data_IF_056469624726
#
_entry.id   IF_056469624726
#
_cell.length_a   1.000
_cell.length_b   1.000
_cell.length_c   1.000
_cell.angle_alpha   90.00
_cell.angle_beta   90.00
_cell.angle_gamma   90.00
#
_symmetry.space_group_name_H-M   'P 1'
#
loop_
_entity.id
_entity.type
_entity.pdbx_description
1 polymer ?
2 non-polymer ?
3 water ?
#
# COMPACT_ATOMS: atom_id res chain seq x y z
N UNK A 5 -15.71 24.27 16.54
CA UNK A 5 -14.61 24.78 15.64
C UNK A 5 -13.78 23.61 15.08
N UNK A 6 -13.98 23.18 13.81
CA UNK A 6 -13.46 21.88 13.39
C UNK A 6 -11.91 21.81 13.34
N UNK A 7 -11.22 22.96 13.22
CA UNK A 7 -9.74 22.98 13.06
C UNK A 7 -9.04 23.16 14.41
N UNK A 8 -9.76 23.24 15.54
CA UNK A 8 -9.10 23.16 16.87
C UNK A 8 -8.31 21.84 16.93
N UNK A 9 -7.09 21.89 17.45
CA UNK A 9 -6.26 20.70 17.75
C UNK A 9 -6.85 20.04 18.99
N UNK A 10 -7.49 18.90 18.81
CA UNK A 10 -7.98 18.06 19.91
C UNK A 10 -6.79 17.53 20.71
N UNK A 11 -5.77 16.99 20.05
CA UNK A 11 -4.50 16.57 20.71
C UNK A 11 -3.42 16.32 19.66
N UNK A 12 -2.21 16.07 20.14
CA UNK A 12 -1.03 15.67 19.33
C UNK A 12 -0.65 14.24 19.71
N UNK A 13 -0.39 13.39 18.71
CA UNK A 13 -0.26 11.92 18.89
C UNK A 13 1.08 11.50 18.31
N UNK A 14 1.92 10.80 19.08
CA UNK A 14 3.18 10.30 18.53
C UNK A 14 2.88 9.23 17.47
N UNK A 15 3.64 9.23 16.39
CA UNK A 15 3.52 8.23 15.31
C UNK A 15 3.73 6.84 15.85
N UNK A 16 3.03 5.87 15.28
CA UNK A 16 3.23 4.44 15.60
C UNK A 16 4.39 3.83 14.81
N UNK A 17 4.77 4.41 13.67
CA UNK A 17 5.71 3.80 12.69
C UNK A 17 7.07 4.54 12.62
N UNK A 18 7.36 5.41 13.58
CA UNK A 18 8.64 6.18 13.63
C UNK A 18 9.82 5.35 14.14
N UNK A 19 11.00 5.59 13.57
CA UNK A 19 12.30 5.19 14.15
C UNK A 19 13.11 6.45 14.49
N UNK A 24 8.42 12.76 16.05
CA UNK A 24 7.52 13.63 16.86
C UNK A 24 6.05 13.46 16.42
N UNK A 25 5.20 14.41 16.83
CA UNK A 25 3.75 14.16 17.00
C UNK A 25 2.95 14.70 15.80
N UNK A 26 1.87 14.01 15.46
CA UNK A 26 0.84 14.45 14.50
C UNK A 26 -0.28 15.17 15.24
N UNK A 27 -0.67 16.33 14.75
CA UNK A 27 -1.89 17.00 15.25
C UNK A 27 -3.13 16.24 14.80
N UNK A 28 -4.04 16.03 15.74
CA UNK A 28 -5.40 15.51 15.46
C UNK A 28 -6.39 16.63 15.75
N UNK A 29 -7.04 17.12 14.69
CA UNK A 29 -8.12 18.13 14.75
C UNK A 29 -9.41 17.52 15.29
N UNK A 30 -10.33 18.38 15.67
CA UNK A 30 -11.72 18.01 16.08
C UNK A 30 -12.43 17.38 14.87
N UNK A 31 -12.21 17.91 13.68
CA UNK A 31 -12.78 17.37 12.41
C UNK A 31 -12.36 15.89 12.27
N UNK A 32 -11.09 15.57 12.54
CA UNK A 32 -10.61 14.18 12.45
C UNK A 32 -11.31 13.31 13.53
N UNK A 33 -11.40 13.79 14.77
CA UNK A 33 -12.07 13.03 15.86
C UNK A 33 -13.53 12.75 15.47
N UNK A 34 -14.20 13.74 14.89
CA UNK A 34 -15.60 13.63 14.43
C UNK A 34 -15.71 12.57 13.32
N UNK A 35 -14.79 12.54 12.35
CA UNK A 35 -14.77 11.52 11.24
C UNK A 35 -14.76 10.12 11.85
N UNK A 36 -13.95 9.89 12.90
CA UNK A 36 -13.81 8.59 13.60
C UNK A 36 -15.11 8.23 14.36
N UNK A 37 -15.80 9.22 14.93
CA UNK A 37 -17.01 8.96 15.75
C UNK A 37 -18.24 8.78 14.86
N UNK A 38 -18.18 9.25 13.62
CA UNK A 38 -19.30 9.17 12.67
C UNK A 38 -19.21 7.89 11.86
N UNK A 39 -20.33 7.57 11.18
CA UNK A 39 -20.33 6.53 10.16
C UNK A 39 -19.27 6.85 9.11
N UNK A 40 -18.69 5.84 8.44
CA UNK A 40 -19.10 4.43 8.63
C UNK A 40 -18.46 3.70 9.82
N UNK A 41 -17.44 4.27 10.48
CA UNK A 41 -16.71 3.50 11.53
C UNK A 41 -17.45 3.56 12.87
N UNK A 42 -17.94 4.74 13.28
CA UNK A 42 -18.53 5.00 14.61
C UNK A 42 -17.66 4.41 15.72
N UNK A 43 -16.39 4.79 15.82
CA UNK A 43 -15.51 4.19 16.87
C UNK A 43 -16.10 4.48 18.25
N UNK A 44 -16.04 3.51 19.17
CA UNK A 44 -16.43 3.70 20.59
C UNK A 44 -15.25 4.39 21.30
N UNK A 45 -15.40 4.74 22.57
CA UNK A 45 -14.38 5.52 23.33
C UNK A 45 -13.14 4.64 23.56
N UNK A 46 -13.32 3.32 23.63
CA UNK A 46 -12.20 2.36 23.76
C UNK A 46 -11.30 2.41 22.49
N UNK A 47 -11.92 2.31 21.31
CA UNK A 47 -11.19 2.32 20.01
C UNK A 47 -10.61 3.72 19.77
N UNK A 48 -11.38 4.79 19.98
CA UNK A 48 -10.87 6.17 19.80
C UNK A 48 -9.68 6.41 20.74
N UNK A 49 -9.68 5.90 21.98
CA UNK A 49 -8.54 6.06 22.91
C UNK A 49 -7.27 5.39 22.42
N UNK A 50 -7.40 4.21 21.81
CA UNK A 50 -6.28 3.55 21.09
C UNK A 50 -5.75 4.43 19.96
N UNK A 51 -6.62 4.98 19.11
CA UNK A 51 -6.18 5.82 17.95
C UNK A 51 -5.42 7.02 18.49
N UNK A 52 -5.97 7.66 19.53
CA UNK A 52 -5.33 8.83 20.17
C UNK A 52 -4.14 8.38 21.05
N UNK A 53 -3.91 7.07 21.22
CA UNK A 53 -2.84 6.56 22.13
C UNK A 53 -2.91 7.25 23.51
N UNK A 54 -4.12 7.41 24.08
CA UNK A 54 -4.37 7.94 25.47
C UNK A 54 -3.46 7.23 26.48
N UNK A 63 -13.46 10.35 31.29
CA UNK A 63 -12.34 11.32 31.12
C UNK A 63 -12.15 11.72 29.65
N UNK A 64 -11.87 10.77 28.74
CA UNK A 64 -11.87 11.09 27.28
C UNK A 64 -13.25 11.67 26.93
N UNK A 65 -14.33 11.04 27.45
CA UNK A 65 -15.75 11.47 27.28
C UNK A 65 -15.95 12.92 27.72
N UNK A 66 -15.34 13.30 28.86
CA UNK A 66 -15.42 14.68 29.38
C UNK A 66 -14.76 15.64 28.37
N UNK A 67 -13.56 15.31 27.87
CA UNK A 67 -12.90 16.16 26.86
C UNK A 67 -13.74 16.18 25.58
N UNK A 68 -14.37 15.08 25.18
CA UNK A 68 -15.31 15.10 24.02
C UNK A 68 -16.47 16.07 24.34
N UNK A 69 -17.06 15.96 25.54
CA UNK A 69 -18.22 16.77 26.02
C UNK A 69 -17.95 18.26 25.85
N UNK A 70 -16.83 18.76 26.37
CA UNK A 70 -16.54 20.22 26.42
C UNK A 70 -16.53 20.78 24.99
N UNK A 71 -15.74 20.21 24.08
CA UNK A 71 -15.73 20.62 22.64
C UNK A 71 -17.04 20.15 21.96
N UNK A 72 -17.77 19.20 22.55
CA UNK A 72 -19.14 18.84 22.15
C UNK A 72 -19.20 17.70 21.16
N UNK A 73 -19.21 16.45 21.63
CA UNK A 73 -19.09 15.23 20.77
C UNK A 73 -19.46 13.99 21.59
N UNK A 74 -19.73 12.84 20.95
CA UNK A 74 -20.14 11.55 21.60
C UNK A 74 -18.95 10.64 21.93
N UNK A 84 -15.80 -2.85 11.90
CA UNK A 84 -14.75 -3.79 11.41
C UNK A 84 -13.39 -3.09 11.52
N UNK A 85 -12.57 -3.51 12.47
CA UNK A 85 -11.28 -2.85 12.80
C UNK A 85 -10.17 -3.50 11.98
N UNK A 86 -9.38 -2.74 11.22
CA UNK A 86 -8.15 -3.23 10.53
C UNK A 86 -6.96 -2.50 11.15
N UNK A 87 -5.76 -2.85 10.71
CA UNK A 87 -4.52 -2.17 11.16
C UNK A 87 -4.59 -0.70 10.71
N UNK A 88 -5.28 -0.39 9.61
CA UNK A 88 -5.45 1.03 9.15
C UNK A 88 -6.28 1.82 10.18
N UNK A 89 -7.23 1.18 10.87
CA UNK A 89 -8.07 1.84 11.91
C UNK A 89 -7.20 2.46 13.01
N UNK A 90 -5.99 1.98 13.24
CA UNK A 90 -5.11 2.49 14.33
C UNK A 90 -4.52 3.86 13.98
N UNK A 91 -4.54 4.28 12.72
CA UNK A 91 -3.73 5.40 12.25
C UNK A 91 -4.43 6.74 12.51
N UNK A 92 -3.67 7.74 12.92
CA UNK A 92 -4.06 9.17 12.78
C UNK A 92 -3.84 9.53 11.30
N UNK A 93 -4.66 10.40 10.75
CA UNK A 93 -4.64 10.76 9.31
C UNK A 93 -3.26 11.27 8.89
N UNK A 94 -2.55 12.04 9.75
CA UNK A 94 -1.22 12.53 9.40
C UNK A 94 -0.27 11.36 9.11
N UNK A 95 -0.36 10.29 9.90
CA UNK A 95 0.57 9.15 9.73
C UNK A 95 0.09 8.31 8.55
N UNK A 96 -1.22 8.18 8.36
CA UNK A 96 -1.79 7.42 7.21
C UNK A 96 -1.31 8.06 5.90
N UNK A 97 -1.34 9.40 5.81
CA UNK A 97 -0.90 10.15 4.60
C UNK A 97 0.62 9.95 4.45
N UNK A 98 1.38 10.06 5.54
CA UNK A 98 2.84 9.84 5.54
C UNK A 98 3.13 8.41 5.04
N UNK A 99 2.39 7.41 5.51
CA UNK A 99 2.60 6.00 5.08
C UNK A 99 2.37 5.83 3.56
N UNK A 100 1.27 6.39 3.03
CA UNK A 100 0.92 6.37 1.60
C UNK A 100 2.03 7.05 0.80
N UNK A 101 2.51 8.21 1.25
CA UNK A 101 3.59 8.98 0.60
C UNK A 101 4.85 8.12 0.51
N UNK A 102 5.20 7.43 1.59
CA UNK A 102 6.41 6.58 1.64
C UNK A 102 6.18 5.38 0.72
N UNK A 103 4.99 4.80 0.71
CA UNK A 103 4.70 3.67 -0.21
C UNK A 103 4.90 4.18 -1.66
N UNK A 104 4.36 5.35 -1.99
CA UNK A 104 4.49 5.94 -3.35
C UNK A 104 5.95 6.16 -3.69
N UNK A 105 6.73 6.65 -2.75
CA UNK A 105 8.18 6.87 -2.92
C UNK A 105 8.87 5.54 -3.28
N UNK A 106 8.55 4.47 -2.58
CA UNK A 106 9.31 3.20 -2.82
C UNK A 106 8.75 2.58 -4.11
N UNK A 107 7.47 2.81 -4.40
CA UNK A 107 6.91 2.31 -5.70
C UNK A 107 7.65 3.01 -6.84
N UNK A 108 7.95 4.29 -6.67
CA UNK A 108 8.63 5.07 -7.73
C UNK A 108 10.10 4.71 -7.78
N UNK A 109 10.82 4.61 -6.66
CA UNK A 109 12.30 4.55 -6.69
C UNK A 109 12.84 3.13 -6.53
N UNK A 110 12.07 2.21 -5.95
CA UNK A 110 12.60 0.85 -5.59
C UNK A 110 11.94 -0.27 -6.42
N UNK A 111 10.69 -0.13 -6.84
CA UNK A 111 10.02 -1.19 -7.62
C UNK A 111 10.79 -1.43 -8.90
N UNK A 112 11.16 -2.69 -9.26
CA UNK A 112 12.04 -2.94 -10.39
C UNK A 112 11.24 -3.01 -11.69
N UNK A 113 10.71 -1.87 -12.10
CA UNK A 113 9.84 -1.75 -13.28
C UNK A 113 10.61 -2.24 -14.52
N UNK A 114 11.88 -1.88 -14.61
CA UNK A 114 12.70 -2.25 -15.79
C UNK A 114 12.88 -3.77 -15.92
N UNK A 115 13.25 -4.45 -14.83
CA UNK A 115 13.45 -5.92 -14.83
C UNK A 115 12.12 -6.62 -15.05
N UNK A 116 11.03 -6.10 -14.48
CA UNK A 116 9.68 -6.69 -14.68
C UNK A 116 9.30 -6.60 -16.16
N UNK A 117 9.62 -5.49 -16.82
CA UNK A 117 9.35 -5.32 -18.28
C UNK A 117 10.19 -6.31 -19.10
N UNK A 118 11.49 -6.38 -18.82
CA UNK A 118 12.42 -7.26 -19.56
C UNK A 118 11.84 -8.69 -19.50
N UNK A 119 11.50 -9.16 -18.31
CA UNK A 119 11.02 -10.54 -18.06
C UNK A 119 9.69 -10.79 -18.79
N UNK A 120 8.70 -9.92 -18.61
CA UNK A 120 7.34 -10.14 -19.17
C UNK A 120 7.38 -9.96 -20.70
N UNK A 121 8.12 -9.00 -21.25
CA UNK A 121 8.28 -8.87 -22.73
C UNK A 121 8.83 -10.18 -23.32
N UNK A 122 9.78 -10.78 -22.61
CA UNK A 122 10.47 -12.01 -23.06
C UNK A 122 9.49 -13.18 -23.02
N UNK A 123 8.42 -13.14 -22.23
CA UNK A 123 7.39 -14.22 -22.29
C UNK A 123 6.52 -14.06 -23.55
N UNK A 124 6.69 -12.99 -24.34
CA UNK A 124 5.89 -12.71 -25.57
C UNK A 124 6.82 -12.37 -26.72
N UNK A 125 7.46 -13.40 -27.26
CA UNK A 125 8.60 -13.30 -28.20
C UNK A 125 8.18 -13.55 -29.64
N UNK A 126 6.98 -14.07 -29.88
CA UNK A 126 6.45 -14.29 -31.25
C UNK A 126 6.48 -12.96 -31.99
N UNK A 127 7.32 -12.80 -33.04
CA UNK A 127 7.43 -11.50 -33.72
C UNK A 127 6.09 -11.03 -34.30
N UNK A 128 5.13 -11.95 -34.48
CA UNK A 128 3.80 -11.64 -35.05
C UNK A 128 2.80 -11.17 -33.99
N UNK A 129 3.11 -11.26 -32.69
CA UNK A 129 2.21 -10.75 -31.62
C UNK A 129 2.75 -9.41 -31.11
N UNK A 130 3.87 -8.88 -31.63
CA UNK A 130 4.49 -7.66 -31.04
C UNK A 130 3.57 -6.46 -31.20
N UNK A 131 2.93 -6.30 -32.36
CA UNK A 131 2.01 -5.15 -32.57
C UNK A 131 0.86 -5.26 -31.56
N UNK A 132 0.26 -6.43 -31.36
CA UNK A 132 -0.89 -6.60 -30.45
C UNK A 132 -0.42 -6.25 -29.03
N UNK A 133 0.72 -6.79 -28.60
CA UNK A 133 1.24 -6.52 -27.24
C UNK A 133 1.43 -5.00 -27.06
N UNK A 134 2.07 -4.29 -28.01
CA UNK A 134 2.26 -2.82 -27.91
C UNK A 134 0.91 -2.13 -27.71
N UNK A 135 -0.09 -2.47 -28.53
CA UNK A 135 -1.45 -1.89 -28.43
C UNK A 135 -2.06 -2.18 -27.04
N UNK A 136 -1.88 -3.38 -26.50
CA UNK A 136 -2.45 -3.73 -25.16
C UNK A 136 -1.77 -2.88 -24.09
N UNK A 137 -0.44 -2.76 -24.12
CA UNK A 137 0.37 -1.93 -23.19
C UNK A 137 -0.07 -0.47 -23.27
N UNK A 138 -0.27 0.09 -24.47
CA UNK A 138 -0.74 1.50 -24.64
C UNK A 138 -2.16 1.66 -24.11
N UNK A 139 -3.07 0.69 -24.38
CA UNK A 139 -4.44 0.75 -23.84
C UNK A 139 -4.37 0.77 -22.31
N UNK A 140 -3.53 -0.10 -21.74
CA UNK A 140 -3.43 -0.26 -20.28
C UNK A 140 -2.98 1.08 -19.66
N UNK A 141 -1.96 1.72 -20.24
CA UNK A 141 -1.49 3.01 -19.73
C UNK A 141 -2.62 4.03 -19.75
N UNK A 142 -3.37 4.14 -20.84
CA UNK A 142 -4.46 5.15 -20.96
C UNK A 142 -5.56 4.85 -19.93
N UNK A 143 -5.98 3.59 -19.78
CA UNK A 143 -7.08 3.22 -18.83
C UNK A 143 -6.58 3.49 -17.40
N UNK A 144 -5.34 3.15 -17.07
CA UNK A 144 -4.81 3.35 -15.69
C UNK A 144 -4.67 4.85 -15.40
N UNK A 145 -4.28 5.66 -16.40
CA UNK A 145 -4.11 7.15 -16.20
C UNK A 145 -5.47 7.77 -15.91
N UNK A 146 -6.49 7.36 -16.62
CA UNK A 146 -7.87 7.87 -16.40
C UNK A 146 -8.31 7.53 -14.97
N UNK A 147 -7.98 6.34 -14.50
CA UNK A 147 -8.39 5.84 -13.15
C UNK A 147 -7.67 6.65 -12.07
N UNK A 148 -6.35 6.84 -12.19
CA UNK A 148 -5.57 7.60 -11.17
C UNK A 148 -5.90 9.10 -11.26
N UNK A 149 -6.25 9.60 -12.44
CA UNK A 149 -6.73 11.01 -12.61
C UNK A 149 -8.01 11.19 -11.78
N UNK A 150 -8.95 10.23 -11.83
CA UNK A 150 -10.19 10.33 -11.01
C UNK A 150 -9.80 10.37 -9.53
N UNK A 151 -8.95 9.45 -9.06
CA UNK A 151 -8.51 9.41 -7.64
C UNK A 151 -7.79 10.71 -7.27
N UNK A 152 -7.02 11.35 -8.16
CA UNK A 152 -6.41 12.66 -7.88
C UNK A 152 -7.50 13.74 -7.68
N UNK A 153 -8.74 13.52 -8.15
CA UNK A 153 -9.84 14.53 -8.13
C UNK A 153 -10.64 14.37 -6.83
N UNK A 154 -10.31 13.34 -6.04
CA UNK A 154 -10.89 13.16 -4.68
C UNK A 154 -10.67 14.46 -3.89
N UNK A 155 -11.72 14.99 -3.26
CA UNK A 155 -11.60 16.17 -2.34
C UNK A 155 -12.19 15.83 -0.97
N UNK A 156 -11.97 14.60 -0.49
CA UNK A 156 -12.37 14.11 0.86
C UNK A 156 -11.74 14.96 1.94
N UNK A 157 -12.47 15.44 2.97
CA UNK A 157 -11.84 16.13 4.10
C UNK A 157 -10.79 15.24 4.79
N UNK A 158 -9.63 15.82 5.05
CA UNK A 158 -8.52 15.08 5.69
C UNK A 158 -7.64 16.07 6.44
N UNK A 159 -7.08 15.66 7.59
CA UNK A 159 -6.35 16.57 8.50
C UNK A 159 -7.21 17.81 8.82
N UNK A 160 -6.65 19.01 8.67
CA UNK A 160 -7.37 20.30 8.87
C UNK A 160 -7.91 20.82 7.53
N UNK A 161 -8.01 19.97 6.51
CA UNK A 161 -8.38 20.39 5.14
C UNK A 161 -9.82 20.00 4.87
N UNK A 162 -10.61 20.94 4.34
CA UNK A 162 -11.94 20.62 3.79
C UNK A 162 -12.04 21.25 2.40
N UNK A 163 -11.35 20.74 1.36
CA UNK A 163 -11.40 21.39 0.06
C UNK A 163 -12.82 21.31 -0.50
N UNK A 164 -13.18 22.22 -1.39
CA UNK A 164 -14.50 22.18 -2.06
C UNK A 164 -14.38 21.12 -3.16
N UNK A 165 -15.40 20.25 -3.29
CA UNK A 165 -15.39 19.19 -4.28
C UNK A 165 -15.36 19.68 -5.75
N UNK A 166 -14.74 18.91 -6.64
CA UNK A 166 -14.84 19.16 -8.09
C UNK A 166 -15.61 18.02 -8.76
N UNK A 167 -15.66 16.83 -8.14
CA UNK A 167 -16.43 15.68 -8.67
C UNK A 167 -17.89 15.85 -8.27
N UNK A 168 -18.78 15.23 -9.03
CA UNK A 168 -20.20 15.01 -8.67
C UNK A 168 -20.26 14.48 -7.27
N UNK A 169 -21.28 14.92 -6.49
CA UNK A 169 -21.46 14.45 -5.13
C UNK A 169 -21.55 12.92 -5.00
N UNK A 170 -22.14 12.21 -5.96
CA UNK A 170 -22.34 10.75 -5.84
C UNK A 170 -21.00 10.02 -5.77
N UNK A 171 -20.17 10.18 -6.81
CA UNK A 171 -18.82 9.55 -6.83
C UNK A 171 -18.01 10.08 -5.65
N UNK A 172 -18.02 11.40 -5.40
CA UNK A 172 -17.24 11.95 -4.26
C UNK A 172 -17.65 11.21 -2.98
N UNK A 173 -18.96 10.96 -2.78
CA UNK A 173 -19.46 10.28 -1.56
C UNK A 173 -18.79 8.89 -1.40
N UNK A 174 -18.70 8.14 -2.48
CA UNK A 174 -18.11 6.77 -2.50
C UNK A 174 -16.58 6.90 -2.25
N UNK A 175 -15.90 7.85 -2.88
CA UNK A 175 -14.45 8.04 -2.59
C UNK A 175 -14.27 8.45 -1.12
N UNK A 176 -15.15 9.28 -0.56
CA UNK A 176 -15.07 9.69 0.88
C UNK A 176 -15.21 8.47 1.78
N UNK A 177 -16.08 7.53 1.42
CA UNK A 177 -16.25 6.29 2.20
C UNK A 177 -14.90 5.55 2.30
N UNK A 178 -14.19 5.42 1.18
CA UNK A 178 -12.87 4.75 1.13
C UNK A 178 -11.84 5.52 1.97
N UNK A 179 -11.91 6.85 1.92
CA UNK A 179 -11.05 7.72 2.78
C UNK A 179 -11.31 7.39 4.25
N UNK A 180 -12.57 7.32 4.68
CA UNK A 180 -12.90 7.22 6.13
C UNK A 180 -12.51 5.85 6.71
N UNK A 181 -12.74 4.76 5.98
CA UNK A 181 -12.34 3.42 6.49
C UNK A 181 -10.81 3.28 6.48
N UNK A 182 -10.09 3.95 5.56
CA UNK A 182 -8.61 3.83 5.44
C UNK A 182 -7.87 4.95 6.16
N UNK A 183 -8.58 5.89 6.78
CA UNK A 183 -8.00 7.08 7.49
C UNK A 183 -7.13 7.89 6.52
N UNK A 184 -7.52 7.95 5.25
CA UNK A 184 -6.81 8.75 4.23
C UNK A 184 -5.77 7.95 3.47
N UNK A 185 -5.41 6.75 3.91
CA UNK A 185 -4.34 5.95 3.29
C UNK A 185 -4.80 5.42 1.92
N UNK A 186 -6.09 5.08 1.77
CA UNK A 186 -6.59 4.18 0.70
C UNK A 186 -6.27 4.66 -0.71
N UNK A 187 -6.88 5.75 -1.17
CA UNK A 187 -6.76 6.18 -2.59
C UNK A 187 -5.33 6.56 -2.95
N UNK A 188 -4.58 7.28 -2.09
CA UNK A 188 -3.19 7.59 -2.37
C UNK A 188 -2.35 6.31 -2.54
N UNK A 189 -2.62 5.29 -1.71
CA UNK A 189 -1.87 4.01 -1.75
C UNK A 189 -2.21 3.27 -3.04
N UNK A 190 -3.48 3.28 -3.48
CA UNK A 190 -3.86 2.74 -4.82
C UNK A 190 -3.07 3.47 -5.91
N UNK A 191 -3.02 4.80 -5.93
CA UNK A 191 -2.23 5.56 -6.94
C UNK A 191 -0.74 5.16 -6.89
N UNK A 192 -0.15 5.03 -5.70
CA UNK A 192 1.26 4.63 -5.51
C UNK A 192 1.50 3.31 -6.25
N UNK A 193 0.64 2.33 -6.02
CA UNK A 193 0.81 1.00 -6.64
C UNK A 193 0.66 1.10 -8.17
N UNK A 194 -0.35 1.82 -8.62
CA UNK A 194 -0.59 1.99 -10.07
C UNK A 194 0.60 2.76 -10.70
N UNK A 195 1.36 3.54 -9.96
CA UNK A 195 2.61 4.16 -10.51
C UNK A 195 3.67 3.07 -10.79
N UNK A 196 3.84 2.06 -9.92
CA UNK A 196 4.72 0.90 -10.18
C UNK A 196 4.27 0.22 -11.47
N UNK A 197 2.98 -0.08 -11.61
CA UNK A 197 2.41 -0.66 -12.84
C UNK A 197 2.73 0.24 -14.05
N UNK A 198 2.49 1.54 -13.95
CA UNK A 198 2.68 2.48 -15.09
C UNK A 198 4.16 2.48 -15.49
N UNK A 199 5.06 2.37 -14.52
CA UNK A 199 6.52 2.39 -14.79
C UNK A 199 6.89 1.11 -15.54
N UNK A 200 6.29 -0.04 -15.16
CA UNK A 200 6.44 -1.32 -15.89
C UNK A 200 6.02 -1.11 -17.37
N UNK A 201 4.84 -0.53 -17.60
CA UNK A 201 4.27 -0.37 -18.95
C UNK A 201 5.21 0.52 -19.78
N UNK A 202 5.67 1.65 -19.24
CA UNK A 202 6.65 2.54 -19.90
C UNK A 202 7.91 1.73 -20.26
N UNK A 203 8.49 0.99 -19.30
CA UNK A 203 9.74 0.23 -19.53
C UNK A 203 9.47 -0.86 -20.57
N UNK A 204 8.29 -1.50 -20.55
CA UNK A 204 7.92 -2.57 -21.50
C UNK A 204 7.92 -2.00 -22.94
N UNK A 205 7.26 -0.86 -23.14
CA UNK A 205 7.14 -0.17 -24.45
C UNK A 205 8.52 0.24 -24.93
N UNK A 206 9.32 0.81 -24.03
CA UNK A 206 10.70 1.24 -24.35
C UNK A 206 11.52 0.03 -24.84
N UNK A 207 11.47 -1.08 -24.10
CA UNK A 207 12.27 -2.29 -24.42
C UNK A 207 11.77 -2.90 -25.73
N UNK A 208 10.46 -2.99 -25.95
CA UNK A 208 9.90 -3.54 -27.21
C UNK A 208 10.43 -2.74 -28.41
N UNK A 209 10.45 -1.42 -28.30
CA UNK A 209 10.87 -0.52 -29.41
C UNK A 209 12.35 -0.79 -29.74
N UNK A 210 13.17 -1.21 -28.78
CA UNK A 210 14.57 -1.59 -29.05
C UNK A 210 14.55 -3.02 -29.58
N UNK B 5 20.75 -21.76 12.97
CA UNK B 5 19.37 -22.16 12.53
C UNK B 5 18.57 -20.93 12.15
N UNK B 6 18.31 -20.68 10.86
CA UNK B 6 17.67 -19.42 10.43
C UNK B 6 16.29 -19.22 11.05
N UNK B 7 15.59 -20.31 11.40
CA UNK B 7 14.19 -20.29 11.86
C UNK B 7 14.09 -20.21 13.38
N UNK B 8 15.22 -20.14 14.08
CA UNK B 8 15.24 -19.83 15.52
C UNK B 8 14.56 -18.46 15.70
N UNK B 9 13.68 -18.37 16.69
CA UNK B 9 13.04 -17.11 17.15
C UNK B 9 14.10 -16.29 17.87
N UNK B 10 14.47 -15.15 17.30
CA UNK B 10 15.33 -14.15 17.93
C UNK B 10 14.59 -13.46 19.09
N UNK B 11 13.36 -12.98 18.86
CA UNK B 11 12.52 -12.36 19.92
C UNK B 11 11.09 -12.25 19.39
N UNK B 12 10.17 -11.85 20.26
CA UNK B 12 8.77 -11.55 19.91
C UNK B 12 8.51 -10.05 20.11
N UNK B 13 7.80 -9.42 19.17
CA UNK B 13 7.63 -7.94 19.09
C UNK B 13 6.15 -7.65 19.07
N UNK B 14 5.66 -6.78 19.99
CA UNK B 14 4.26 -6.37 19.94
C UNK B 14 4.08 -5.58 18.64
N UNK B 15 2.90 -5.72 18.03
CA UNK B 15 2.48 -4.92 16.87
C UNK B 15 2.39 -3.43 17.14
N UNK B 16 2.78 -2.61 16.16
CA UNK B 16 2.73 -1.13 16.30
C UNK B 16 1.35 -0.62 15.92
N UNK B 17 0.56 -1.44 15.23
CA UNK B 17 -0.74 -0.96 14.65
C UNK B 17 -1.95 -1.68 15.26
N UNK B 18 -1.82 -2.31 16.43
CA UNK B 18 -2.96 -2.95 17.16
C UNK B 18 -3.74 -1.95 18.01
N UNK B 19 -5.05 -2.19 18.20
CA UNK B 19 -6.00 -1.43 19.07
C UNK B 19 -6.61 -2.31 20.18
N UNK B 25 1.69 -10.66 19.84
CA UNK B 25 3.12 -10.39 19.50
C UNK B 25 3.55 -11.19 18.26
N UNK B 26 4.40 -10.61 17.42
CA UNK B 26 4.94 -11.25 16.19
C UNK B 26 6.28 -11.88 16.51
N UNK B 27 6.48 -13.13 16.13
CA UNK B 27 7.81 -13.79 16.21
C UNK B 27 8.70 -13.18 15.15
N UNK B 28 9.93 -12.89 15.53
CA UNK B 28 11.00 -12.44 14.62
C UNK B 28 12.08 -13.52 14.62
N UNK B 29 12.36 -14.08 13.45
CA UNK B 29 13.39 -15.12 13.28
C UNK B 29 14.76 -14.47 13.12
N UNK B 30 15.78 -15.27 13.37
CA UNK B 30 17.17 -14.92 13.01
C UNK B 30 17.24 -14.56 11.52
N UNK B 31 16.55 -15.30 10.65
CA UNK B 31 16.55 -15.03 9.19
C UNK B 31 16.05 -13.60 8.94
N UNK B 32 14.99 -13.16 9.63
CA UNK B 32 14.46 -11.78 9.46
C UNK B 32 15.50 -10.74 9.93
N UNK B 33 16.09 -10.97 11.11
CA UNK B 33 17.13 -10.04 11.63
C UNK B 33 18.27 -9.99 10.62
N UNK B 34 18.68 -11.13 10.07
CA UNK B 34 19.78 -11.16 9.09
C UNK B 34 19.40 -10.35 7.84
N UNK B 35 18.15 -10.40 7.37
CA UNK B 35 17.66 -9.56 6.23
C UNK B 35 17.84 -8.08 6.57
N UNK B 36 17.50 -7.69 7.79
CA UNK B 36 17.58 -6.27 8.23
C UNK B 36 19.07 -5.81 8.25
N UNK B 37 19.99 -6.68 8.66
CA UNK B 37 21.43 -6.35 8.82
C UNK B 37 22.18 -6.38 7.47
N UNK B 38 21.66 -7.04 6.43
CA UNK B 38 22.38 -7.20 5.14
C UNK B 38 21.90 -6.15 4.14
N UNK B 39 22.60 -5.99 2.99
CA UNK B 39 22.13 -5.11 1.94
C UNK B 39 20.73 -5.56 1.52
N UNK B 40 19.88 -4.67 0.98
CA UNK B 40 20.22 -3.27 0.77
C UNK B 40 20.07 -2.32 1.97
N UNK B 41 19.43 -2.72 3.07
CA UNK B 41 19.23 -1.76 4.21
C UNK B 41 20.50 -1.58 5.07
N UNK B 42 21.15 -2.66 5.51
CA UNK B 42 22.27 -2.61 6.47
C UNK B 42 21.89 -1.74 7.68
N UNK B 43 20.81 -2.08 8.37
CA UNK B 43 20.43 -1.35 9.61
C UNK B 43 21.52 -1.53 10.65
N UNK B 44 21.81 -0.47 11.41
CA UNK B 44 22.76 -0.48 12.55
C UNK B 44 21.99 -0.89 13.80
N UNK B 45 22.68 -0.93 14.95
CA UNK B 45 22.18 -1.45 16.23
C UNK B 45 20.99 -0.63 16.69
N UNK B 46 21.11 0.67 16.48
CA UNK B 46 20.08 1.67 16.86
C UNK B 46 18.75 1.44 16.09
N UNK B 47 18.79 1.41 14.75
CA UNK B 47 17.58 1.23 13.89
C UNK B 47 17.05 -0.18 14.15
N UNK B 48 17.93 -1.19 14.27
CA UNK B 48 17.43 -2.56 14.55
C UNK B 48 16.72 -2.59 15.91
N UNK B 49 17.30 -1.93 16.93
CA UNK B 49 16.69 -1.81 18.26
C UNK B 49 15.27 -1.27 18.19
N UNK B 50 15.06 -0.23 17.40
CA UNK B 50 13.73 0.35 17.14
C UNK B 50 12.78 -0.65 16.47
N UNK B 51 13.23 -1.37 15.42
CA UNK B 51 12.40 -2.41 14.72
C UNK B 51 11.96 -3.45 15.75
N UNK B 52 12.86 -3.84 16.66
CA UNK B 52 12.54 -4.90 17.65
C UNK B 52 11.86 -4.31 18.89
N UNK B 53 11.63 -2.99 18.90
CA UNK B 53 10.98 -2.19 19.97
C UNK B 53 11.59 -2.54 21.34
N UNK B 54 12.92 -2.55 21.44
CA UNK B 54 13.66 -2.70 22.71
C UNK B 54 13.71 -1.35 23.44
N UNK B 55 13.55 -1.36 24.77
CA UNK B 55 13.47 -0.17 25.66
C UNK B 55 14.51 0.90 25.26
N UNK B 59 23.19 -0.88 29.10
CA UNK B 59 23.03 -0.34 27.73
C UNK B 59 22.28 -1.38 26.89
N UNK B 60 21.18 -0.99 26.27
CA UNK B 60 20.41 -1.83 25.34
C UNK B 60 21.24 -2.24 24.12
N UNK B 61 22.00 -1.30 23.55
CA UNK B 61 22.85 -1.47 22.36
C UNK B 61 23.88 -2.58 22.55
N UNK B 62 24.50 -2.62 23.74
CA UNK B 62 25.62 -3.54 24.08
C UNK B 62 25.05 -4.94 24.23
N UNK B 63 23.92 -5.02 24.91
CA UNK B 63 23.11 -6.25 25.03
C UNK B 63 22.69 -6.74 23.64
N UNK B 64 22.18 -5.88 22.78
CA UNK B 64 21.67 -6.33 21.44
C UNK B 64 22.84 -6.88 20.63
N UNK B 65 23.97 -6.17 20.61
CA UNK B 65 25.16 -6.56 19.81
C UNK B 65 25.71 -7.91 20.29
N UNK B 66 25.65 -8.17 21.59
CA UNK B 66 26.07 -9.46 22.19
C UNK B 66 25.13 -10.55 21.69
N UNK B 67 23.82 -10.35 21.83
CA UNK B 67 22.79 -11.33 21.39
C UNK B 67 23.02 -11.68 19.91
N UNK B 68 23.25 -10.67 19.06
CA UNK B 68 23.51 -10.89 17.61
C UNK B 68 24.77 -11.73 17.43
N UNK B 69 25.87 -11.29 18.07
CA UNK B 69 27.22 -11.88 17.86
C UNK B 69 27.16 -13.35 18.27
N UNK B 70 26.39 -13.67 19.29
CA UNK B 70 26.27 -15.07 19.82
C UNK B 70 25.56 -15.98 18.82
N UNK B 71 24.63 -15.49 17.99
CA UNK B 71 23.93 -16.37 17.00
C UNK B 71 24.62 -16.26 15.63
N UNK B 72 25.74 -15.56 15.54
CA UNK B 72 26.57 -15.54 14.32
C UNK B 72 26.16 -14.47 13.35
N UNK B 73 25.41 -13.46 13.77
CA UNK B 73 25.15 -12.24 12.94
C UNK B 73 26.17 -11.13 13.24
N UNK B 74 26.88 -10.66 12.21
CA UNK B 74 27.90 -9.58 12.30
C UNK B 74 27.23 -8.20 12.29
N UNK B 75 27.50 -7.38 13.32
CA UNK B 75 27.11 -5.94 13.39
C UNK B 75 28.19 -5.11 14.11
N UNK B 76 29.15 -4.48 13.37
CA UNK B 76 30.15 -3.59 13.97
C UNK B 76 29.71 -2.81 15.23
N UNK B 80 27.95 1.70 13.03
CA UNK B 80 27.79 1.36 11.59
C UNK B 80 27.39 2.63 10.83
N UNK B 84 18.05 4.93 3.33
CA UNK B 84 16.82 5.78 3.43
C UNK B 84 15.81 5.02 4.29
N UNK B 85 15.47 5.56 5.45
CA UNK B 85 14.50 4.94 6.40
C UNK B 85 13.14 5.47 6.02
N UNK B 86 12.14 4.60 5.82
CA UNK B 86 10.73 4.99 5.57
C UNK B 86 9.92 4.51 6.76
N UNK B 87 8.63 4.83 6.80
CA UNK B 87 7.72 4.22 7.82
C UNK B 87 7.72 2.70 7.68
N UNK B 88 7.93 2.13 6.48
CA UNK B 88 7.91 0.65 6.32
C UNK B 88 9.09 0.05 7.08
N UNK B 89 10.20 0.79 7.20
CA UNK B 89 11.43 0.33 7.88
C UNK B 89 11.18 -0.06 9.33
N UNK B 90 10.13 0.50 9.93
CA UNK B 90 9.79 0.28 11.35
C UNK B 90 9.20 -1.13 11.55
N UNK B 91 8.69 -1.78 10.49
CA UNK B 91 7.75 -2.93 10.64
C UNK B 91 8.51 -4.25 10.80
N UNK B 92 8.08 -5.10 11.71
CA UNK B 92 8.49 -6.53 11.64
C UNK B 92 7.74 -7.17 10.48
N UNK B 93 8.29 -8.24 9.93
CA UNK B 93 7.72 -8.84 8.69
C UNK B 93 6.30 -9.35 8.95
N UNK B 94 5.99 -9.88 10.13
CA UNK B 94 4.64 -10.42 10.37
C UNK B 94 3.59 -9.31 10.31
N UNK B 95 3.92 -8.13 10.81
CA UNK B 95 2.98 -7.00 10.81
C UNK B 95 2.93 -6.35 9.42
N UNK B 96 4.04 -6.31 8.70
CA UNK B 96 4.07 -5.81 7.31
C UNK B 96 3.11 -6.63 6.45
N UNK B 97 3.16 -7.97 6.57
CA UNK B 97 2.31 -8.91 5.80
C UNK B 97 0.84 -8.71 6.25
N UNK B 98 0.62 -8.50 7.54
CA UNK B 98 -0.75 -8.29 8.09
C UNK B 98 -1.32 -6.99 7.49
N UNK B 99 -0.50 -5.94 7.39
CA UNK B 99 -0.94 -4.62 6.86
C UNK B 99 -1.30 -4.75 5.38
N UNK B 100 -0.49 -5.45 4.59
CA UNK B 100 -0.76 -5.68 3.16
C UNK B 100 -2.07 -6.48 3.04
N UNK B 101 -2.28 -7.45 3.93
CA UNK B 101 -3.48 -8.32 3.88
C UNK B 101 -4.70 -7.44 4.19
N UNK B 102 -4.59 -6.55 5.17
CA UNK B 102 -5.71 -5.64 5.53
C UNK B 102 -5.96 -4.65 4.41
N UNK B 103 -4.90 -4.10 3.80
CA UNK B 103 -5.04 -3.20 2.63
C UNK B 103 -5.77 -3.92 1.49
N UNK B 104 -5.31 -5.11 1.11
CA UNK B 104 -5.98 -5.95 0.10
C UNK B 104 -7.44 -6.24 0.48
N UNK B 105 -7.72 -6.46 1.76
CA UNK B 105 -9.11 -6.75 2.21
C UNK B 105 -10.00 -5.51 1.94
N UNK B 106 -9.56 -4.32 2.33
CA UNK B 106 -10.34 -3.08 2.11
C UNK B 106 -10.34 -2.73 0.60
N UNK B 107 -9.29 -3.06 -0.16
CA UNK B 107 -9.35 -2.90 -1.63
C UNK B 107 -10.50 -3.74 -2.19
N UNK B 108 -10.67 -4.96 -1.68
CA UNK B 108 -11.66 -5.90 -2.24
C UNK B 108 -13.05 -5.54 -1.74
N UNK B 109 -13.18 -5.13 -0.47
CA UNK B 109 -14.53 -5.03 0.16
C UNK B 109 -15.03 -3.59 0.22
N UNK B 110 -14.15 -2.56 0.16
CA UNK B 110 -14.58 -1.16 0.49
C UNK B 110 -14.33 -0.21 -0.68
N UNK B 111 -13.41 -0.52 -1.57
CA UNK B 111 -13.16 0.34 -2.74
C UNK B 111 -14.42 0.34 -3.61
N UNK B 112 -14.93 1.55 -3.96
CA UNK B 112 -16.19 1.67 -4.70
C UNK B 112 -16.06 1.43 -6.21
N UNK B 113 -15.69 0.22 -6.59
CA UNK B 113 -15.29 -0.12 -7.97
C UNK B 113 -16.51 0.12 -8.88
N UNK B 114 -17.70 -0.19 -8.36
CA UNK B 114 -18.95 -0.08 -9.12
C UNK B 114 -19.21 1.40 -9.44
N UNK B 115 -19.17 2.26 -8.43
CA UNK B 115 -19.43 3.72 -8.62
C UNK B 115 -18.36 4.33 -9.54
N UNK B 116 -17.11 3.93 -9.38
CA UNK B 116 -16.00 4.40 -10.25
C UNK B 116 -16.27 3.97 -11.69
N UNK B 117 -16.72 2.73 -11.92
CA UNK B 117 -17.01 2.24 -13.27
C UNK B 117 -18.11 3.10 -13.90
N UNK B 118 -19.18 3.34 -13.16
CA UNK B 118 -20.38 4.06 -13.62
C UNK B 118 -19.93 5.45 -14.05
N UNK B 119 -19.13 6.09 -13.21
CA UNK B 119 -18.63 7.47 -13.44
C UNK B 119 -17.74 7.49 -14.69
N UNK B 120 -16.74 6.62 -14.77
CA UNK B 120 -15.74 6.67 -15.87
C UNK B 120 -16.40 6.27 -17.19
N UNK B 121 -17.28 5.25 -17.18
CA UNK B 121 -18.02 4.87 -18.40
C UNK B 121 -18.78 6.10 -18.92
N UNK B 122 -19.36 6.92 -18.06
CA UNK B 122 -20.16 8.10 -18.51
C UNK B 122 -19.28 9.16 -19.18
N UNK B 123 -17.97 9.18 -18.97
CA UNK B 123 -17.05 10.14 -19.66
C UNK B 123 -16.76 9.67 -21.08
N UNK B 124 -17.25 8.49 -21.47
CA UNK B 124 -17.13 7.90 -22.83
C UNK B 124 -18.46 7.30 -23.24
N UNK B 125 -19.44 8.14 -23.56
CA UNK B 125 -20.84 7.76 -23.86
C UNK B 125 -21.12 7.86 -25.38
N UNK B 126 -20.12 8.23 -26.18
CA UNK B 126 -20.21 8.24 -27.67
C UNK B 126 -20.43 6.82 -28.16
N UNK B 127 -21.60 6.50 -28.78
CA UNK B 127 -21.90 5.14 -29.24
C UNK B 127 -20.87 4.54 -30.19
N UNK B 128 -20.15 5.35 -30.94
CA UNK B 128 -19.13 4.83 -31.89
C UNK B 128 -17.80 4.55 -31.17
N UNK B 129 -17.62 4.88 -29.88
CA UNK B 129 -16.32 4.58 -29.22
C UNK B 129 -16.48 3.36 -28.30
N UNK B 130 -17.67 2.75 -28.21
CA UNK B 130 -17.98 1.72 -27.19
C UNK B 130 -17.16 0.46 -27.45
N UNK B 131 -17.04 0.02 -28.70
CA UNK B 131 -16.23 -1.18 -29.04
C UNK B 131 -14.75 -0.93 -28.66
N UNK B 132 -14.23 0.25 -28.96
CA UNK B 132 -12.82 0.61 -28.64
C UNK B 132 -12.64 0.60 -27.13
N UNK B 133 -13.55 1.22 -26.37
CA UNK B 133 -13.42 1.29 -24.89
C UNK B 133 -13.44 -0.15 -24.34
N UNK B 134 -14.35 -0.99 -24.80
CA UNK B 134 -14.42 -2.41 -24.33
C UNK B 134 -13.10 -3.13 -24.63
N UNK B 135 -12.50 -2.96 -25.81
CA UNK B 135 -11.23 -3.62 -26.17
C UNK B 135 -10.11 -3.09 -25.28
N UNK B 136 -10.13 -1.79 -24.96
CA UNK B 136 -9.14 -1.18 -24.04
C UNK B 136 -9.30 -1.79 -22.63
N UNK B 137 -10.52 -1.98 -22.13
CA UNK B 137 -10.74 -2.52 -20.76
C UNK B 137 -10.29 -3.98 -20.71
N UNK B 138 -10.54 -4.76 -21.76
CA UNK B 138 -10.16 -6.20 -21.79
C UNK B 138 -8.64 -6.31 -21.85
N UNK B 139 -7.98 -5.48 -22.68
CA UNK B 139 -6.51 -5.43 -22.73
C UNK B 139 -5.95 -5.13 -21.34
N UNK B 140 -6.51 -4.13 -20.67
CA UNK B 140 -6.02 -3.69 -19.33
C UNK B 140 -6.12 -4.88 -18.36
N UNK B 141 -7.25 -5.58 -18.35
CA UNK B 141 -7.46 -6.72 -17.40
C UNK B 141 -6.39 -7.78 -17.67
N UNK B 142 -6.11 -8.07 -18.92
CA UNK B 142 -5.16 -9.14 -19.27
C UNK B 142 -3.74 -8.71 -18.90
N UNK B 143 -3.35 -7.46 -19.17
CA UNK B 143 -1.96 -6.98 -18.89
C UNK B 143 -1.74 -6.94 -17.38
N UNK B 144 -2.75 -6.50 -16.61
CA UNK B 144 -2.72 -6.39 -15.12
C UNK B 144 -2.66 -7.80 -14.49
N UNK B 145 -3.37 -8.76 -15.08
CA UNK B 145 -3.37 -10.16 -14.58
C UNK B 145 -1.98 -10.77 -14.78
N UNK B 146 -1.38 -10.58 -15.95
CA UNK B 146 0.01 -11.06 -16.22
C UNK B 146 0.94 -10.48 -15.15
N UNK B 147 0.80 -9.19 -14.88
CA UNK B 147 1.60 -8.43 -13.89
C UNK B 147 1.41 -9.00 -12.47
N UNK B 148 0.16 -9.22 -12.02
CA UNK B 148 -0.05 -9.74 -10.64
C UNK B 148 0.27 -11.23 -10.59
N UNK B 149 0.16 -11.96 -11.72
CA UNK B 149 0.60 -13.39 -11.71
C UNK B 149 2.10 -13.45 -11.45
N UNK B 150 2.86 -12.53 -12.06
CA UNK B 150 4.31 -12.46 -11.81
C UNK B 150 4.53 -12.17 -10.32
N UNK B 151 3.85 -11.19 -9.72
CA UNK B 151 4.08 -10.89 -8.29
C UNK B 151 3.70 -12.11 -7.43
N UNK B 152 2.68 -12.88 -7.80
CA UNK B 152 2.28 -14.10 -7.06
C UNK B 152 3.40 -15.16 -7.13
N UNK B 153 4.29 -15.07 -8.13
CA UNK B 153 5.34 -16.10 -8.37
C UNK B 153 6.62 -15.73 -7.61
N UNK B 154 6.61 -14.59 -6.94
CA UNK B 154 7.67 -14.14 -6.00
C UNK B 154 7.86 -15.18 -4.90
N UNK B 155 9.09 -15.60 -4.66
CA UNK B 155 9.38 -16.58 -3.57
C UNK B 155 10.46 -16.01 -2.68
N UNK B 156 10.39 -14.71 -2.44
CA UNK B 156 11.32 -13.98 -1.53
C UNK B 156 11.22 -14.59 -0.14
N UNK B 157 12.33 -14.91 0.55
CA UNK B 157 12.26 -15.33 1.95
C UNK B 157 11.51 -14.30 2.78
N UNK B 158 10.65 -14.77 3.66
CA UNK B 158 9.85 -13.88 4.50
C UNK B 158 9.38 -14.66 5.73
N UNK B 159 9.28 -14.00 6.89
CA UNK B 159 9.03 -14.72 8.15
C UNK B 159 9.95 -15.92 8.29
N UNK B 160 9.39 -17.08 8.64
CA UNK B 160 10.21 -18.30 8.83
C UNK B 160 10.18 -19.13 7.56
N UNK B 161 9.85 -18.54 6.41
CA UNK B 161 9.68 -19.28 5.15
C UNK B 161 10.86 -19.02 4.21
N UNK B 162 11.36 -20.06 3.56
CA UNK B 162 12.42 -19.95 2.54
C UNK B 162 12.08 -20.86 1.37
N UNK B 163 11.03 -20.59 0.58
CA UNK B 163 10.64 -21.54 -0.45
C UNK B 163 11.67 -21.61 -1.58
N UNK B 164 11.65 -22.70 -2.36
CA UNK B 164 12.38 -22.82 -3.65
C UNK B 164 11.83 -21.79 -4.63
N UNK B 165 12.69 -20.98 -5.28
CA UNK B 165 12.19 -20.03 -6.26
C UNK B 165 11.70 -20.80 -7.49
N UNK B 166 10.69 -20.26 -8.17
CA UNK B 166 10.21 -20.80 -9.45
C UNK B 166 10.56 -19.83 -10.59
N UNK B 167 10.80 -18.56 -10.30
CA UNK B 167 11.18 -17.56 -11.34
C UNK B 167 12.67 -17.67 -11.60
N UNK B 168 13.11 -17.15 -12.74
CA UNK B 168 14.55 -16.96 -13.05
C UNK B 168 15.25 -16.23 -11.91
N UNK B 169 16.54 -16.49 -11.64
CA UNK B 169 17.23 -15.81 -10.56
C UNK B 169 17.30 -14.29 -10.66
N UNK B 170 17.48 -13.73 -11.85
CA UNK B 170 17.57 -12.27 -12.07
C UNK B 170 16.32 -11.53 -11.59
N UNK B 171 15.17 -11.82 -12.18
CA UNK B 171 13.89 -11.21 -11.75
C UNK B 171 13.58 -11.55 -10.28
N UNK B 172 13.86 -12.77 -9.81
CA UNK B 172 13.67 -13.07 -8.37
C UNK B 172 14.56 -12.18 -7.49
N UNK B 173 15.84 -11.96 -7.79
CA UNK B 173 16.66 -11.02 -6.98
C UNK B 173 16.06 -9.61 -7.03
N UNK B 174 15.50 -9.14 -8.15
CA UNK B 174 14.88 -7.79 -8.21
C UNK B 174 13.63 -7.71 -7.33
N UNK B 175 12.76 -8.71 -7.38
CA UNK B 175 11.56 -8.73 -6.51
C UNK B 175 12.01 -8.86 -5.05
N UNK B 176 13.06 -9.65 -4.77
CA UNK B 176 13.60 -9.77 -3.40
C UNK B 176 14.08 -8.41 -2.91
N UNK B 177 14.74 -7.61 -3.76
CA UNK B 177 15.16 -6.25 -3.35
C UNK B 177 13.94 -5.49 -2.83
N UNK B 178 12.82 -5.53 -3.58
CA UNK B 178 11.57 -4.81 -3.23
C UNK B 178 10.98 -5.34 -1.92
N UNK B 179 11.00 -6.66 -1.75
CA UNK B 179 10.65 -7.34 -0.47
C UNK B 179 11.50 -6.72 0.67
N UNK B 180 12.82 -6.67 0.52
CA UNK B 180 13.71 -6.30 1.64
C UNK B 180 13.49 -4.83 2.06
N UNK B 181 13.37 -3.92 1.10
CA UNK B 181 13.21 -2.49 1.48
C UNK B 181 11.83 -2.26 2.11
N UNK B 182 10.84 -3.10 1.83
CA UNK B 182 9.45 -2.91 2.26
C UNK B 182 9.12 -3.87 3.40
N UNK B 183 10.08 -4.67 3.86
CA UNK B 183 9.86 -5.68 4.93
C UNK B 183 8.67 -6.59 4.57
N UNK B 184 8.45 -6.85 3.29
CA UNK B 184 7.43 -7.80 2.81
C UNK B 184 6.10 -7.14 2.44
N UNK B 185 5.93 -5.85 2.72
CA UNK B 185 4.67 -5.12 2.42
C UNK B 185 4.49 -4.94 0.91
N UNK B 186 5.58 -4.70 0.17
CA UNK B 186 5.56 -4.04 -1.14
C UNK B 186 4.78 -4.79 -2.23
N UNK B 187 5.17 -6.01 -2.59
CA UNK B 187 4.51 -6.70 -3.73
C UNK B 187 3.06 -7.04 -3.37
N UNK B 188 2.77 -7.59 -2.17
CA UNK B 188 1.37 -7.83 -1.77
C UNK B 188 0.50 -6.57 -1.83
N UNK B 189 1.07 -5.44 -1.43
CA UNK B 189 0.33 -4.15 -1.38
C UNK B 189 0.07 -3.66 -2.82
N UNK B 190 1.03 -3.86 -3.72
CA UNK B 190 0.85 -3.57 -5.17
C UNK B 190 -0.28 -4.45 -5.69
N UNK B 191 -0.29 -5.74 -5.40
CA UNK B 191 -1.38 -6.67 -5.83
C UNK B 191 -2.72 -6.20 -5.22
N UNK B 192 -2.79 -5.80 -3.96
CA UNK B 192 -4.01 -5.27 -3.32
C UNK B 192 -4.61 -4.12 -4.16
N UNK B 193 -3.80 -3.10 -4.44
CA UNK B 193 -4.21 -1.95 -5.28
C UNK B 193 -4.71 -2.40 -6.66
N UNK B 194 -3.95 -3.26 -7.33
CA UNK B 194 -4.32 -3.69 -8.71
C UNK B 194 -5.63 -4.48 -8.66
N UNK B 195 -5.98 -5.13 -7.55
CA UNK B 195 -7.29 -5.79 -7.39
C UNK B 195 -8.42 -4.75 -7.43
N UNK B 196 -8.24 -3.59 -6.80
CA UNK B 196 -9.22 -2.48 -6.85
C UNK B 196 -9.40 -2.06 -8.31
N UNK B 197 -8.29 -1.91 -9.02
CA UNK B 197 -8.31 -1.58 -10.48
C UNK B 197 -9.06 -2.71 -11.20
N UNK B 198 -8.72 -3.97 -10.94
CA UNK B 198 -9.36 -5.10 -11.66
C UNK B 198 -10.88 -5.06 -11.42
N UNK B 199 -11.30 -4.75 -10.20
CA UNK B 199 -12.74 -4.73 -9.85
C UNK B 199 -13.39 -3.58 -10.63
N UNK B 200 -12.72 -2.41 -10.75
CA UNK B 200 -13.22 -1.30 -11.59
C UNK B 200 -13.44 -1.86 -13.01
N UNK B 201 -12.46 -2.57 -13.58
CA UNK B 201 -12.48 -2.96 -15.01
C UNK B 201 -13.68 -3.90 -15.23
N UNK B 202 -13.86 -4.83 -14.33
CA UNK B 202 -14.97 -5.81 -14.35
C UNK B 202 -16.33 -5.10 -14.26
N UNK B 203 -16.47 -4.15 -13.33
CA UNK B 203 -17.71 -3.36 -13.18
C UNK B 203 -17.95 -2.51 -14.45
N UNK B 204 -16.91 -2.00 -15.09
CA UNK B 204 -17.01 -1.13 -16.29
C UNK B 204 -17.49 -1.96 -17.49
N UNK B 205 -16.94 -3.17 -17.62
CA UNK B 205 -17.37 -4.13 -18.67
C UNK B 205 -18.84 -4.49 -18.46
N UNK B 206 -19.19 -4.88 -17.24
CA UNK B 206 -20.57 -5.30 -16.88
C UNK B 206 -21.53 -4.16 -17.23
N UNK B 207 -21.21 -2.95 -16.80
CA UNK B 207 -22.07 -1.76 -16.96
C UNK B 207 -22.21 -1.43 -18.44
N UNK B 208 -21.12 -1.48 -19.21
CA UNK B 208 -21.16 -1.22 -20.67
C UNK B 208 -22.12 -2.21 -21.34
N UNK B 209 -22.01 -3.51 -21.04
CA UNK B 209 -22.86 -4.55 -21.68
C UNK B 209 -24.34 -4.32 -21.36
N UNK B 210 -24.67 -3.82 -20.16
CA UNK B 210 -26.02 -3.31 -19.85
C UNK B 210 -26.16 -1.92 -20.48
#
# INVERSE_FOLDING_TARGET
GGVVNPNEVFCSVPGRLSLLSSTSKYKVTVAEVQRRLSPPECLNASLLGGVLRRAKSKNGGRSLREKLDKIGLNLPAGRRKAANVTLLTSLVEGEAVHLARDFGYVCETEFPAKAVAEFLNRQHSDPNEQVTRKNMLLATKQICKEFTDLLAQDRSPLGNSRPNPILEPGIQSCLTHFNLISHGFGSPAVCAAVTALQNYLTEALKAMDKMYLSNNPNS
GGVVNPNEVFCSVPGRLSLLSSTSKYKVTVAEVQRRLSPPECLNASLLGGVLRRAKSKNGGRSLREKLDKIGLNLPAGRRKAANVTLLTSLVEGEAVHLARDFGYVCETEFPAKAVAEFLNRQHSDPNEQVTRKNMLLATKQICKEFTDLLAQDRSPLGNSRPNPILEPGIQSCLTHFNLISHGFGSPAVCAAVTALQNYLTEALKAMDKMYLSNNPNS
#
